data_IF_277875995203
#
_entry.id   IF_277875995203
#
_cell.length_a   1.000
_cell.length_b   1.000
_cell.length_c   1.000
_cell.angle_alpha   90.00
_cell.angle_beta   90.00
_cell.angle_gamma   90.00
#
_symmetry.space_group_name_H-M   'P 1'
#
loop_
_entity.id
_entity.type
_entity.pdbx_description
1 polymer ?
#
# COMPACT_ATOMS: atom_id res chain seq x y z
N UNK A 1 3.16 25.42 -17.30
CA UNK A 1 1.71 24.33 -16.82
C UNK A 1 2.25 23.66 -15.68
N UNK A 2 1.10 23.52 -14.33
CA UNK A 2 1.53 22.41 -13.36
C UNK A 2 0.83 21.51 -13.73
N UNK A 3 1.78 20.29 -13.49
CA UNK A 3 1.83 18.92 -13.72
C UNK A 3 1.19 18.55 -12.20
N UNK A 4 0.15 18.32 -11.94
CA UNK A 4 -0.50 18.25 -10.36
C UNK A 4 -0.94 16.85 -10.77
N UNK A 5 -0.23 16.12 -11.92
CA UNK A 5 -1.25 15.14 -12.40
C UNK A 5 -0.93 14.00 -11.07
N UNK A 6 -1.56 13.34 -10.96
CA UNK A 6 -1.13 11.92 -10.09
C UNK A 6 -0.52 10.75 -11.16
N UNK A 7 0.78 10.44 -10.93
CA UNK A 7 1.80 9.26 -10.89
C UNK A 7 0.98 8.04 -11.25
N UNK A 8 0.29 7.66 -10.42
CA UNK A 8 -0.90 6.50 -10.94
C UNK A 8 -2.49 6.91 -9.88
N UNK A 9 -3.87 6.60 -10.88
CA UNK A 9 -4.35 7.07 -10.11
C UNK A 9 -4.68 6.34 -8.94
N UNK A 10 -5.80 6.56 -7.89
CA UNK A 10 -6.23 5.88 -6.43
C UNK A 10 -7.13 5.11 -7.12
N UNK A 11 -7.25 3.69 -6.55
CA UNK A 11 -8.25 2.82 -6.94
C UNK A 11 -8.81 2.85 -5.33
N UNK A 12 -9.99 3.38 -5.36
CA UNK A 12 -10.95 3.48 -4.16
C UNK A 12 -12.16 3.72 -4.39
N UNK A 13 -12.59 3.29 -3.58
CA UNK A 13 -14.25 3.14 -3.27
C UNK A 13 -14.60 2.56 -2.18
N UNK A 14 -16.00 2.93 -1.74
CA UNK A 14 -16.33 3.12 -0.25
C UNK A 14 -16.66 1.12 0.08
N UNK A 15 -15.81 0.90 0.98
CA UNK A 15 -16.41 0.33 1.81
C UNK A 15 -15.39 -1.41 1.55
N UNK A 16 -14.05 -0.57 0.90
CA UNK A 16 -13.19 -1.57 -0.20
C UNK A 16 -12.84 -2.64 1.84
N UNK A 17 -12.56 -3.94 1.44
CA UNK A 17 -12.24 -4.99 2.35
C UNK A 17 -10.71 -4.79 2.95
N UNK A 18 -9.65 -4.00 1.92
CA UNK A 18 -8.34 -3.74 1.63
C UNK A 18 -7.64 -2.65 1.00
N UNK A 19 -7.13 -1.69 1.74
CA UNK A 19 -6.46 -0.92 0.97
C UNK A 19 -4.98 -0.66 1.40
N UNK A 20 -4.18 -0.85 0.32
CA UNK A 20 -2.54 -1.26 -0.15
C UNK A 20 -2.11 0.36 -0.18
N UNK A 21 -1.02 0.62 0.59
CA UNK A 21 -0.68 2.30 1.07
C UNK A 21 1.31 2.30 0.21
N UNK A 22 1.35 3.03 -0.63
CA UNK A 22 2.79 3.07 -0.29
C UNK A 22 3.33 4.67 -0.48
N UNK A 23 4.38 4.44 -0.14
CA UNK A 23 5.46 6.08 -0.25
C UNK A 23 4.68 6.90 -1.72
N UNK A 24 5.12 6.01 -3.04
CA UNK A 24 4.93 6.76 -4.08
C UNK A 24 5.33 5.78 -5.29
N UNK A 25 4.88 6.32 -6.41
CA UNK A 25 4.76 5.33 -7.33
C UNK A 25 6.40 4.96 -7.98
N UNK A 26 7.09 4.03 -8.11
CA UNK A 26 8.07 4.04 -8.50
C UNK A 26 8.54 4.71 -9.71
N UNK A 27 9.65 4.44 -10.50
CA UNK A 27 9.53 5.18 -11.85
C UNK A 27 8.68 4.60 -12.37
N UNK A 28 9.40 3.31 -12.95
CA UNK A 28 8.64 1.93 -13.65
C UNK A 28 6.98 1.85 -13.82
N UNK A 29 6.24 1.98 -12.64
CA UNK A 29 4.90 1.92 -12.10
C UNK A 29 4.68 3.36 -12.74
N UNK A 30 5.14 4.69 -12.23
CA UNK A 30 4.48 5.67 -12.95
C UNK A 30 4.60 5.81 -14.65
N UNK A 31 5.80 4.84 -15.39
CA UNK A 31 5.93 5.07 -17.03
C UNK A 31 4.90 4.23 -17.04
N UNK A 32 4.60 3.44 -16.40
CA UNK A 32 3.22 2.24 -17.00
C UNK A 32 2.03 2.54 -16.56
N UNK A 33 1.97 2.96 -15.37
CA UNK A 33 0.59 3.81 -15.11
C UNK A 33 0.38 2.20 -14.26
N UNK A 34 1.33 1.51 -14.03
CA UNK A 34 0.20 0.50 -12.96
C UNK A 34 1.17 0.11 -11.49
N UNK A 35 0.73 -0.11 -10.38
CA UNK A 35 1.04 -0.56 -9.03
C UNK A 35 1.73 -1.49 -9.30
N UNK A 36 3.24 -1.67 -8.60
CA UNK A 36 3.82 -2.39 -7.93
C UNK A 36 4.80 -2.91 -9.38
N UNK A 37 4.78 -2.16 -10.06
CA UNK A 37 4.81 -2.71 -11.61
C UNK A 37 6.68 -3.46 -11.71
N UNK A 38 7.17 -2.54 -10.94
CA UNK A 38 8.50 -3.00 -11.47
C UNK A 38 8.90 -4.35 -11.01
N UNK A 39 10.01 -5.17 -11.93
CA UNK A 39 10.04 -6.57 -12.46
C UNK A 39 10.68 -7.19 -10.78
N UNK A 40 11.48 -6.44 -10.21
CA UNK A 40 12.02 -7.01 -9.27
C UNK A 40 11.31 -6.34 -7.69
N UNK A 41 9.71 -6.15 -7.74
CA UNK A 41 8.72 -6.06 -6.87
C UNK A 41 8.27 -7.77 -6.45
N UNK A 42 8.08 -7.72 -5.37
CA UNK A 42 7.34 -9.33 -5.39
C UNK A 42 6.01 -9.00 -4.73
N UNK A 43 5.23 -7.87 -4.85
CA UNK A 43 4.02 -7.36 -4.04
C UNK A 43 2.99 -8.56 -4.76
N UNK A 44 3.00 -8.58 -6.59
CA UNK A 44 1.73 -9.47 -7.24
C UNK A 44 2.09 -10.96 -6.70
N UNK A 45 3.23 -10.99 -6.38
CA UNK A 45 3.62 -12.29 -5.99
C UNK A 45 3.21 -12.68 -4.78
N UNK A 46 3.28 -11.72 -4.05
CA UNK A 46 3.72 -12.02 -2.39
C UNK A 46 1.82 -12.33 -2.08
N UNK A 47 1.20 -11.45 -2.84
CA UNK A 47 -0.48 -11.16 -2.03
C UNK A 47 -1.02 -12.67 -2.87
N UNK A 48 -0.82 -13.31 -4.10
CA UNK A 48 -1.04 -14.55 -4.46
C UNK A 48 -0.66 -15.32 -2.75
N UNK A 49 0.64 -15.95 -2.89
CA UNK A 49 1.28 -16.95 -2.25
C UNK A 49 0.69 -16.93 -0.52
N UNK A 50 0.57 -15.19 -0.42
CA UNK A 50 0.09 -15.22 1.21
C UNK A 50 -1.31 -15.58 1.05
N UNK A 51 -2.17 -15.53 -0.04
CA UNK A 51 -3.38 -16.06 -0.30
C UNK A 51 -4.49 -15.17 -0.44
N UNK A 52 -4.11 -13.81 -0.18
CA UNK A 52 -5.38 -12.26 -0.34
C UNK A 52 -5.79 -12.39 -2.00
N UNK A 53 -5.33 -12.79 -3.01
CA UNK A 53 -6.05 -13.11 -4.10
C UNK A 53 -5.70 -14.19 -4.38
N UNK A 54 -6.99 -15.37 -5.56
CA UNK A 54 -7.39 -16.41 -5.68
C UNK A 54 -6.76 -17.02 -6.62
N UNK A 55 -5.84 -16.06 -7.51
CA UNK A 55 -4.76 -16.28 -8.48
C UNK A 55 -3.36 -15.19 -8.58
N UNK A 56 -2.91 -15.09 -9.58
CA UNK A 56 -1.35 -14.44 -9.52
C UNK A 56 -1.78 -13.61 -10.96
N UNK A 57 -2.19 -12.03 -10.25
CA UNK A 57 -2.02 -11.13 -10.93
C UNK A 57 -1.10 -10.34 -11.81
N UNK A 58 -0.93 -9.59 -12.85
CA UNK A 58 -0.12 -8.92 -13.42
C UNK A 58 -0.07 -7.78 -12.83
N UNK A 59 0.79 -7.04 -13.20
CA UNK A 59 0.65 -5.25 -12.65
C UNK A 59 -0.40 -4.38 -13.10
N UNK A 60 -0.38 -4.82 -14.40
CA UNK A 60 -1.45 -4.55 -15.35
C UNK A 60 -3.29 -4.54 -15.24
N UNK A 61 -3.30 -5.74 -14.61
CA UNK A 61 -4.72 -5.74 -13.77
C UNK A 61 -4.86 -5.16 -12.54
N UNK A 62 -3.94 -4.61 -12.09
CA UNK A 62 -4.12 -3.51 -10.44
C UNK A 62 -5.65 -3.50 -10.85
N UNK A 63 -6.77 -2.73 -11.50
CA UNK A 63 -7.61 -2.32 -11.60
C UNK A 63 -8.81 -2.93 -11.16
N UNK A 64 -8.95 -4.64 -12.07
CA UNK A 64 -9.54 -5.98 -11.55
C UNK A 64 -9.77 -6.09 -10.24
N UNK A 65 -8.38 -5.38 -9.12
CA UNK A 65 -8.76 -6.39 -7.90
C UNK A 65 -10.14 -4.96 -6.72
N UNK A 66 -9.94 -4.27 -7.36
CA UNK A 66 -11.55 -3.37 -6.84
C UNK A 66 -12.60 -4.72 -7.06
N UNK A 67 -12.82 -5.40 -7.88
CA UNK A 67 -14.01 -6.81 -7.67
C UNK A 67 -13.76 -7.09 -6.72
N UNK A 68 -12.62 -7.61 -5.60
CA UNK A 68 -12.01 -8.56 -4.71
C UNK A 68 -12.26 -7.09 -3.30
N UNK A 69 -12.70 -5.93 -3.28
CA UNK A 69 -12.73 -5.38 -2.26
C UNK A 69 -11.34 -4.85 -1.90
N UNK A 70 -9.88 -4.83 -2.62
CA UNK A 70 -8.85 -4.35 -2.49
C UNK A 70 -8.63 -3.52 -3.34
N UNK A 71 -7.99 -2.14 -2.91
CA UNK A 71 -8.12 -0.85 -3.71
C UNK A 71 -6.73 -0.55 -3.06
N UNK A 72 -6.26 0.77 -3.58
CA UNK A 72 -4.63 0.93 -3.96
C UNK A 72 -4.41 2.90 -3.88
N UNK A 73 -3.73 3.12 -3.27
CA UNK A 73 -3.31 4.65 -2.80
C UNK A 73 -1.65 4.83 -2.62
N UNK A 74 -1.34 6.17 -2.69
CA UNK A 74 0.55 6.40 -1.89
C UNK A 74 -0.01 7.78 -1.86
N UNK A 75 0.67 7.83 -0.54
CA UNK A 75 0.85 8.95 0.39
C UNK A 75 1.46 10.55 -0.57
N UNK A 76 2.05 10.18 -1.50
CA UNK A 76 3.27 10.94 -2.41
C UNK A 76 2.08 10.89 -3.73
N UNK A 77 1.40 11.45 -4.38
CA UNK A 77 0.07 11.01 -5.50
C UNK A 77 1.37 11.56 -6.61
N UNK A 78 1.96 12.62 -6.85
CA UNK A 78 3.01 13.28 -7.80
C UNK A 78 4.36 13.21 -7.67
N UNK A 79 4.89 12.43 -6.68
CA UNK A 79 6.49 12.00 -6.38
C UNK A 79 6.57 10.71 -7.20
N UNK A 80 7.37 10.43 -7.66
CA UNK A 80 8.10 9.08 -8.25
C UNK A 80 9.75 8.43 -8.29
N UNK A 81 9.83 7.42 -7.89
CA UNK A 81 11.29 7.10 -7.68
C UNK A 81 11.20 6.05 -6.61
N UNK A 82 12.43 6.07 -6.20
CA UNK A 82 12.75 5.26 -4.76
C UNK A 82 11.89 6.35 -3.72
N UNK A 83 12.21 6.11 -2.24
CA UNK A 83 12.12 6.65 -1.21
C UNK A 83 12.81 7.46 -1.04
N UNK A 84 14.30 8.05 -0.91
CA UNK A 84 14.69 8.87 -0.70
C UNK A 84 15.05 9.65 -2.00
N UNK A 85 14.21 9.67 -3.07
CA UNK A 85 13.86 10.37 -3.88
C UNK A 85 12.73 11.12 -4.41
N UNK A 86 12.00 10.75 -3.04
CA UNK A 86 10.62 11.66 -2.59
C UNK A 86 10.64 12.88 -2.19
N UNK A 87 9.95 13.81 -2.62
CA UNK A 87 10.33 15.43 -2.07
C UNK A 87 9.29 14.78 -0.76
N UNK A 88 9.98 15.62 0.16
CA UNK A 88 8.93 15.69 1.62
C UNK A 88 7.70 16.55 1.13
N UNK A 89 7.96 17.32 0.40
CA UNK A 89 6.86 18.53 0.25
C UNK A 89 5.57 17.88 -0.27
N UNK A 90 5.57 16.57 -1.50
CA UNK A 90 4.60 15.64 -2.13
C UNK A 90 4.38 14.42 -1.17
N UNK A 91 4.53 14.19 0.03
CA UNK A 91 3.86 13.46 1.06
C UNK A 91 2.66 14.55 1.58
N UNK A 92 1.62 13.77 1.62
CA UNK A 92 0.39 14.37 1.72
C UNK A 92 -0.08 13.28 3.08
N UNK A 93 -0.11 13.18 4.15
CA UNK A 93 -0.86 12.61 5.52
C UNK A 93 -2.28 12.91 5.44
N UNK A 94 -2.29 14.66 5.55
CA UNK A 94 -3.78 14.72 5.88
C UNK A 94 -4.62 14.76 4.89
N UNK A 95 -4.00 14.38 3.53
CA UNK A 95 -4.96 13.95 2.56
C UNK A 95 -5.68 12.80 2.48
N UNK A 96 -4.00 11.90 2.63
CA UNK A 96 -4.16 10.68 2.65
C UNK A 96 -5.69 10.39 3.65
N UNK A 97 -5.39 10.93 5.12
CA UNK A 97 -6.44 10.71 6.24
C UNK A 97 -7.73 10.94 5.73
N UNK A 98 -8.01 11.99 4.86
CA UNK A 98 -9.07 12.52 4.42
C UNK A 98 -10.10 11.21 3.31
N UNK A 99 -9.02 10.77 3.09
CA UNK A 99 -9.68 10.09 1.83
C UNK A 99 -10.14 8.44 2.71
N UNK A 100 -9.56 8.67 3.89
CA UNK A 100 -9.60 7.20 4.50
C UNK A 100 -10.89 7.25 5.41
N UNK A 101 -11.25 8.47 5.88
CA UNK A 101 -12.49 9.00 6.10
C UNK A 101 -13.33 8.41 5.36
N UNK A 102 -13.51 8.86 4.52
CA UNK A 102 -14.30 9.09 3.14
C UNK A 102 -14.62 7.59 2.55
N UNK A 103 -13.51 6.78 2.18
CA UNK A 103 -14.01 5.18 2.32
C UNK A 103 -14.10 4.66 2.68
N UNK A 104 -13.81 4.65 4.26
CA UNK A 104 -14.02 4.02 5.52
C UNK A 104 -13.41 2.48 4.75
N UNK A 105 -12.37 2.71 4.49
CA UNK A 105 -11.85 0.61 4.48
C UNK A 105 -11.70 0.04 5.39
N UNK A 106 -12.09 -1.14 5.65
CA UNK A 106 -11.82 -2.52 6.69
C UNK A 106 -10.45 -2.06 7.39
N UNK A 107 -9.59 -2.52 6.45
CA UNK A 107 -8.30 -2.27 6.67
C UNK A 107 -7.20 -1.73 5.80
N UNK A 108 -6.12 -1.34 6.58
CA UNK A 108 -5.12 -0.39 5.53
C UNK A 108 -3.94 -1.09 5.85
N UNK A 109 -3.50 -1.33 4.45
CA UNK A 109 -1.66 -2.43 4.79
C UNK A 109 -0.94 -1.38 4.03
N UNK A 110 0.03 -0.78 5.07
CA UNK A 110 0.92 0.17 4.32
C UNK A 110 2.06 -0.82 3.79
N UNK A 111 2.80 -0.76 2.95
CA UNK A 111 3.77 -1.64 1.93
C UNK A 111 5.16 -1.58 2.39
N UNK A 112 5.64 -0.84 3.34
CA UNK A 112 6.91 -0.36 4.06
C UNK A 112 6.43 0.08 5.69
N UNK A 113 7.62 0.04 5.89
CA UNK A 113 8.11 0.08 7.36
C UNK A 113 8.23 1.82 7.05
N UNK A 114 8.88 2.59 6.58
CA UNK A 114 8.99 3.96 5.88
C UNK A 114 7.91 4.48 5.43
N UNK A 115 6.88 3.89 4.95
CA UNK A 115 5.53 4.55 4.56
C UNK A 115 4.74 4.67 6.04
N UNK A 116 4.75 3.53 6.57
CA UNK A 116 3.89 4.14 7.92
C UNK A 116 4.58 4.98 8.37
N UNK A 117 6.25 4.92 8.47
CA UNK A 117 6.84 5.92 9.56
C UNK A 117 6.44 7.45 9.28
N UNK A 118 5.90 7.38 7.83
CA UNK A 118 5.64 8.91 7.38
C UNK A 118 4.10 8.86 7.85
N UNK A 119 3.20 7.72 7.95
CA UNK A 119 1.95 8.40 8.65
C UNK A 119 1.75 8.47 9.83
N UNK A 120 2.99 8.13 10.38
CA UNK A 120 2.63 8.05 11.96
C UNK A 120 3.49 9.21 12.46
N UNK A 121 4.30 9.59 11.71
CA UNK A 121 5.26 10.74 12.15
C UNK A 121 6.30 10.02 13.17
N UNK A 122 6.89 8.95 13.02
CA UNK A 122 7.89 8.07 13.65
C UNK A 122 8.58 7.43 13.13
N UNK A 123 10.26 7.32 13.82
CA UNK A 123 10.90 6.74 12.91
C UNK A 123 10.58 5.23 12.72
N UNK A 124 11.45 4.79 11.65
CA UNK A 124 11.07 3.67 10.93
C UNK A 124 11.39 2.59 12.05
N UNK A 125 12.15 2.15 12.63
CA UNK A 125 13.04 2.26 14.00
C UNK A 125 12.05 1.97 14.93
N UNK A 126 11.17 2.36 14.81
CA UNK A 126 10.09 2.29 16.31
C UNK A 126 8.75 1.48 15.71
N UNK A 127 8.79 1.21 14.55
CA UNK A 127 7.70 0.50 13.92
C UNK A 127 7.48 -0.64 13.96
N UNK A 128 6.92 -1.61 14.27
CA UNK A 128 6.52 -3.43 14.51
C UNK A 128 5.79 -3.25 13.04
N UNK A 129 6.75 -4.38 12.62
CA UNK A 129 5.63 -5.07 11.35
C UNK A 129 4.21 -5.81 12.32
N UNK A 130 3.31 -6.40 11.06
CA UNK A 130 1.97 -7.11 11.51
C UNK A 130 1.02 -6.02 11.46
N UNK A 131 0.20 -6.41 12.53
CA UNK A 131 -0.99 -5.71 13.10
C UNK A 131 -0.73 -4.49 13.57
N UNK A 132 -1.20 -3.12 13.75
CA UNK A 132 -1.09 -2.26 14.66
C UNK A 132 -2.18 -2.29 15.75
N UNK A 133 -1.93 -1.58 16.89
CA UNK A 133 -3.08 -0.80 17.55
C UNK A 133 -4.14 -0.24 17.50
N UNK A 134 -4.95 -0.50 17.10
CA UNK A 134 -6.05 0.12 16.45
C UNK A 134 -6.23 1.28 17.70
N UNK A 135 -6.72 2.76 16.55
CA UNK A 135 -7.03 3.88 17.29
C UNK A 135 -8.59 4.07 17.23
N UNK A 136 -9.25 3.75 17.84
CA UNK A 136 -10.60 3.85 17.79
C UNK A 136 -11.55 3.48 16.85
N UNK A 137 -11.79 4.26 16.12
CA UNK A 137 -13.02 3.74 15.07
C UNK A 137 -12.12 3.78 13.53
N UNK A 138 -10.88 4.14 13.63
CA UNK A 138 -10.52 4.09 12.29
C UNK A 138 -9.87 2.51 11.98
N UNK A 139 -9.82 2.54 10.53
CA UNK A 139 -9.66 0.97 9.62
C UNK A 139 -8.79 0.04 10.90
N UNK A 140 -8.48 -0.85 10.63
CA UNK A 140 -7.17 -1.87 10.95
C UNK A 140 -6.37 -1.41 10.20
N UNK A 141 -4.82 -1.27 11.11
CA UNK A 141 -3.51 -1.39 10.31
C UNK A 141 -2.75 -2.15 10.32
N UNK A 142 -2.66 -2.49 9.16
CA UNK A 142 -0.94 -3.61 9.15
C UNK A 142 0.01 -2.89 8.33
N UNK A 143 1.57 -3.10 9.20
CA UNK A 143 2.53 -2.54 8.17
C UNK A 143 3.09 -3.77 7.65
N UNK A 144 3.81 -4.29 6.41
CA UNK A 144 4.28 -4.96 5.88
C UNK A 144 5.59 -4.81 5.53
N UNK A 145 6.67 -5.83 5.36
CA UNK A 145 8.15 -5.38 4.72
C UNK A 145 7.56 -5.14 3.32
N UNK A 146 8.55 -4.00 2.57
CA UNK A 146 8.74 -4.01 1.58
C UNK A 146 9.34 -4.93 0.79
N UNK A 147 7.96 -5.36 -0.20
CA UNK A 147 8.36 -6.12 -1.73
C UNK A 147 9.35 -5.65 -2.36
N UNK A 148 9.60 -4.10 -2.05
CA UNK A 148 10.89 -3.85 -3.11
C UNK A 148 11.80 -4.68 -3.25
N UNK A 149 12.59 -4.88 -4.56
CA UNK A 149 13.38 -5.77 -4.78
C UNK A 149 14.67 -4.79 -3.63
N UNK A 150 14.96 -3.92 -3.55
CA UNK A 150 15.86 -2.89 -3.55
C UNK A 150 15.58 -3.53 -1.61
N UNK A 151 15.00 -3.81 -1.23
CA UNK A 151 15.13 -4.44 0.49
C UNK A 151 14.64 -5.69 0.96
N UNK A 152 15.02 -6.53 -0.39
CA UNK A 152 15.42 -8.16 0.01
C UNK A 152 15.82 -8.47 0.87
N UNK A 153 16.66 -7.95 1.65
CA UNK A 153 17.37 -8.45 2.81
C UNK A 153 16.36 -8.20 3.96
N UNK A 154 15.27 -7.54 3.84
CA UNK A 154 14.41 -7.93 5.31
C UNK A 154 13.06 -8.04 4.81
N UNK A 155 13.13 -9.17 3.51
CA UNK A 155 11.59 -9.65 3.26
C UNK A 155 11.49 -10.80 3.91
N UNK A 156 10.00 -11.12 3.99
CA UNK A 156 9.54 -12.10 4.53
C UNK A 156 8.09 -12.13 4.83
N UNK A 157 7.64 -13.21 4.40
CA UNK A 157 6.32 -13.70 3.78
C UNK A 157 5.05 -13.57 4.79
N UNK A 158 5.60 -13.74 5.98
CA UNK A 158 4.62 -14.16 6.93
C UNK A 158 3.86 -12.77 7.46
N UNK A 159 4.17 -11.57 7.70
CA UNK A 159 3.11 -10.56 8.07
C UNK A 159 2.18 -10.51 6.73
N UNK A 160 2.62 -10.73 5.55
CA UNK A 160 1.22 -11.00 4.57
C UNK A 160 0.66 -12.43 4.84
N UNK A 161 0.47 -13.14 5.14
CA UNK A 161 -0.03 -14.11 5.88
C UNK A 161 -0.72 -13.83 6.48
N UNK A 162 -0.16 -12.79 7.45
CA UNK A 162 -1.27 -12.64 8.81
C UNK A 162 -2.47 -11.73 8.23
N UNK A 163 -1.69 -10.78 7.35
CA UNK A 163 -2.86 -10.45 6.73
C UNK A 163 -3.78 -11.20 5.86
N UNK A 164 -3.83 -11.97 5.38
CA UNK A 164 -4.66 -12.68 4.65
C UNK A 164 -5.64 -13.55 5.64
N UNK A 165 -4.84 -13.50 6.61
CA UNK A 165 -5.83 -14.62 7.73
C UNK A 165 -6.82 -13.66 8.01
N UNK A 166 -6.30 -12.51 8.40
CA UNK A 166 -7.05 -11.19 9.09
C UNK A 166 -8.54 -10.71 8.16
N UNK A 167 -8.03 -10.72 6.79
CA UNK A 167 -9.01 -10.14 5.84
C UNK A 167 -9.99 -11.37 5.71
N UNK A 168 -9.81 -12.87 5.92
CA UNK A 168 -10.52 -14.18 5.38
C UNK A 168 -11.60 -13.74 6.98
N UNK A 169 -11.00 -13.58 8.34
CA UNK A 169 -11.64 -13.51 9.17
C UNK A 169 -12.98 -12.30 9.63
N UNK A 170 -12.68 -11.59 8.99
CA UNK A 170 -13.54 -10.63 8.74
C UNK A 170 -14.33 -10.10 7.30
N UNK A 171 -14.40 -11.47 6.55
CA UNK A 171 -15.25 -11.93 5.53
C UNK A 171 -16.42 -11.77 5.80
N UNK A 172 -17.53 -10.93 5.69
CA UNK A 172 -18.96 -11.15 5.58
C UNK A 172 -19.80 -12.19 4.44
#
# INVERSE_FOLDING_TARGET
MSNTLHRLPDQLRPNLRLVFVGTAASTRSAELGHYYAHPGNRFWRAIHEAGITPRRYQPGEFAALIELGIGFTDLSKTGAGMDHQIAAETIDVPGFRAKMEKYRPRTIAFTSKKTASLFYGMPSAAIALGRQARDGSWPEIFVLPSPSGAASGSWTLEPWRELAAWIKSRAD
#
